data_IF_656702437550
#
_entry.id   IF_656702437550
#
_cell.length_a   1.000
_cell.length_b   1.000
_cell.length_c   1.000
_cell.angle_alpha   90.00
_cell.angle_beta   90.00
_cell.angle_gamma   90.00
#
_symmetry.space_group_name_H-M   'P 1'
#
loop_
_entity.id
_entity.type
_entity.pdbx_description
1 polymer ?
#
# COMPACT_ATOMS: atom_id res chain seq x y z
N UNK A 1 6.33 -34.80 -12.50
CA UNK A 1 4.95 -34.07 -12.56
C UNK A 1 5.21 -32.82 -12.13
N UNK A 2 5.53 -31.48 -12.87
CA UNK A 2 3.88 -31.29 -13.61
C UNK A 2 2.98 -30.50 -13.10
N UNK A 3 2.79 -29.28 -12.52
CA UNK A 3 1.52 -28.33 -12.16
C UNK A 3 0.66 -28.25 -11.25
N UNK A 4 0.74 -27.74 -10.48
CA UNK A 4 -0.16 -27.61 -9.10
C UNK A 4 -0.45 -26.48 -8.39
N UNK A 5 -0.78 -25.44 -8.39
CA UNK A 5 -1.21 -24.29 -7.52
C UNK A 5 -0.09 -23.60 -6.51
N UNK A 6 0.55 -22.96 -7.27
CA UNK A 6 0.80 -21.49 -6.78
C UNK A 6 -0.46 -20.91 -6.30
N UNK A 7 -0.99 -21.24 -5.08
CA UNK A 7 -2.02 -20.94 -4.53
C UNK A 7 -2.24 -19.29 -4.65
N UNK A 8 -2.96 -18.77 -5.05
CA UNK A 8 -3.44 -17.46 -5.12
C UNK A 8 -2.17 -16.52 -4.01
N UNK A 9 -1.38 -16.48 -3.72
CA UNK A 9 -1.17 -15.79 -2.33
C UNK A 9 -1.64 -14.55 -1.77
N UNK A 10 -2.49 -14.90 -1.17
CA UNK A 10 -3.39 -13.57 -1.08
C UNK A 10 -2.64 -12.48 -0.35
N UNK A 11 -3.37 -10.69 -0.77
CA UNK A 11 -2.37 -9.73 0.12
C UNK A 11 -2.32 -10.05 1.65
N UNK A 12 -3.51 -10.78 2.24
CA UNK A 12 -3.68 -11.32 3.94
C UNK A 12 -2.07 -12.19 3.97
N UNK A 13 -1.84 -13.02 3.16
CA UNK A 13 -1.29 -13.82 3.21
C UNK A 13 0.56 -13.46 3.14
N UNK A 14 0.63 -12.48 2.05
CA UNK A 14 1.71 -12.26 1.75
C UNK A 14 2.60 -10.86 2.90
N UNK A 15 1.19 -10.23 3.44
CA UNK A 15 1.15 -9.98 5.04
C UNK A 15 1.94 -10.19 6.28
N UNK A 16 1.75 -11.94 5.90
CA UNK A 16 1.73 -12.16 7.00
C UNK A 16 3.47 -12.58 6.71
N UNK A 17 3.12 -13.22 5.83
CA UNK A 17 5.02 -13.16 4.68
C UNK A 17 6.32 -12.77 5.13
N UNK A 18 5.78 -11.36 5.53
CA UNK A 18 6.62 -10.15 6.25
C UNK A 18 7.25 -10.78 7.49
N UNK A 19 6.48 -11.39 8.48
CA UNK A 19 7.07 -11.93 9.59
C UNK A 19 7.38 -13.33 9.21
N UNK A 20 8.07 -13.97 8.40
CA UNK A 20 8.74 -14.98 8.14
C UNK A 20 10.32 -14.75 8.87
N UNK A 21 10.47 -15.63 9.75
CA UNK A 21 11.99 -16.04 9.92
C UNK A 21 12.68 -15.84 8.64
N UNK A 22 12.34 -16.54 7.37
CA UNK A 22 12.99 -16.88 6.56
C UNK A 22 13.33 -15.76 5.56
N UNK A 23 14.67 -14.93 5.21
CA UNK A 23 14.34 -13.85 4.87
C UNK A 23 14.21 -13.77 3.02
N UNK A 24 14.37 -14.58 2.32
CA UNK A 24 13.54 -15.15 0.94
C UNK A 24 12.41 -14.73 1.03
N UNK A 25 11.36 -15.50 1.68
CA UNK A 25 9.67 -15.51 2.11
C UNK A 25 9.92 -14.54 2.15
N UNK A 26 10.14 -13.20 2.79
CA UNK A 26 9.79 -12.07 3.26
C UNK A 26 10.22 -10.61 1.98
N UNK A 27 11.23 -10.71 1.51
CA UNK A 27 11.56 -10.15 0.33
C UNK A 27 10.71 -10.70 -0.90
N UNK A 28 10.52 -11.68 -1.02
CA UNK A 28 9.62 -12.15 -2.02
C UNK A 28 8.11 -11.62 -1.60
N UNK A 29 7.60 -11.91 -0.51
CA UNK A 29 6.37 -11.17 -0.12
C UNK A 29 6.08 -9.68 -0.17
N UNK A 30 7.44 -8.97 -0.23
CA UNK A 30 7.59 -7.56 -0.44
C UNK A 30 7.70 -6.98 -1.89
N UNK A 31 8.74 -7.97 -2.44
CA UNK A 31 8.30 -7.63 -3.72
C UNK A 31 6.97 -7.97 -4.63
N UNK A 32 5.90 -8.75 -4.31
CA UNK A 32 5.00 -9.17 -4.71
C UNK A 32 4.13 -8.23 -4.52
N UNK A 33 3.99 -7.38 -3.05
CA UNK A 33 3.10 -6.57 -2.98
C UNK A 33 3.72 -5.39 -3.40
N UNK A 34 4.64 -4.79 -3.76
CA UNK A 34 4.75 -3.55 -4.61
C UNK A 34 4.94 -3.98 -5.65
N UNK A 35 4.41 -5.03 -6.14
CA UNK A 35 4.27 -5.40 -7.75
C UNK A 35 2.79 -5.17 -7.81
N UNK A 36 2.18 -5.19 -7.14
CA UNK A 36 0.42 -5.09 -6.75
C UNK A 36 -0.19 -3.60 -6.49
N UNK A 37 0.69 -2.77 -6.38
CA UNK A 37 0.66 -1.15 -5.33
C UNK A 37 -1.15 -1.40 -5.70
N UNK A 38 -1.86 -1.51 -6.75
CA UNK A 38 -3.41 -1.49 -6.60
C UNK A 38 -3.98 -1.77 -5.33
N UNK A 39 -4.00 -2.87 -4.90
CA UNK A 39 -4.01 -3.81 -4.15
C UNK A 39 -3.65 -3.94 -2.89
N UNK A 40 -2.29 -3.79 -2.67
CA UNK A 40 -1.66 -3.39 -1.35
C UNK A 40 -1.34 -2.45 -0.27
N UNK A 41 -1.83 -1.42 -1.36
CA UNK A 41 -1.61 -0.26 -0.49
C UNK A 41 -2.63 -0.17 0.59
N UNK A 42 -4.20 -0.28 0.81
CA UNK A 42 -4.76 -0.39 1.41
C UNK A 42 -4.36 -1.60 2.58
N UNK A 43 -4.15 -2.84 2.35
CA UNK A 43 -3.81 -3.71 3.38
C UNK A 43 -2.53 -3.37 4.35
N UNK A 44 -1.58 -3.10 3.31
CA UNK A 44 -0.21 -2.49 4.03
C UNK A 44 -0.59 -1.18 5.34
N UNK A 45 -1.23 -0.82 5.16
CA UNK A 45 -1.32 0.95 5.45
C UNK A 45 -2.22 0.31 7.13
N UNK A 46 -3.46 -1.12 6.61
CA UNK A 46 -4.43 -1.08 7.75
C UNK A 46 -3.38 -2.54 8.32
N UNK A 47 -2.39 -2.74 8.03
CA UNK A 47 -1.86 -3.79 9.38
C UNK A 47 -1.54 -2.86 10.75
N UNK A 48 -1.88 -3.69 11.68
CA UNK A 48 -1.90 -3.16 12.72
C UNK A 48 -1.01 -2.88 13.35
N UNK A 49 -0.37 -2.06 14.41
CA UNK A 49 0.46 -1.59 15.12
C UNK A 49 1.34 -2.69 16.14
N UNK A 50 0.40 -3.86 16.39
CA UNK A 50 0.41 -4.84 17.48
C UNK A 50 0.85 -5.47 16.60
N UNK A 51 0.97 -6.23 15.66
CA UNK A 51 1.89 -7.57 15.06
C UNK A 51 3.27 -6.98 14.77
N UNK A 52 3.69 -8.09 15.62
CA UNK A 52 5.56 -8.08 15.39
C UNK A 52 5.89 -7.11 14.39
N UNK A 53 6.86 -6.37 15.37
CA UNK A 53 7.61 -4.87 15.29
C UNK A 53 8.20 -5.25 13.56
N UNK A 54 8.49 -6.62 13.14
CA UNK A 54 9.24 -7.18 11.57
C UNK A 54 8.41 -6.65 10.68
N UNK A 55 6.87 -7.01 11.06
CA UNK A 55 6.04 -6.76 9.89
C UNK A 55 5.84 -5.58 9.92
N UNK A 56 5.69 -4.89 10.66
CA UNK A 56 5.72 -3.30 10.79
C UNK A 56 6.76 -2.61 9.91
N UNK A 57 7.72 -3.21 10.02
CA UNK A 57 9.37 -2.55 9.47
C UNK A 57 9.13 -2.53 7.70
N UNK A 58 8.95 -3.89 7.72
CA UNK A 58 9.12 -4.90 6.20
C UNK A 58 7.64 -3.82 5.31
N UNK A 59 6.57 -4.15 6.25
CA UNK A 59 5.70 -3.03 4.98
C UNK A 59 5.79 -1.63 5.31
N UNK A 60 6.10 -0.91 5.84
CA UNK A 60 6.76 0.60 5.89
C UNK A 60 7.96 0.90 4.59
N UNK A 61 8.80 0.07 4.79
CA UNK A 61 9.53 -0.50 3.44
C UNK A 61 8.46 -0.50 2.26
N UNK A 62 7.94 -1.51 2.35
CA UNK A 62 7.17 -2.00 0.90
C UNK A 62 6.20 -0.71 0.56
N UNK A 63 5.70 -0.20 1.73
CA UNK A 63 5.33 1.75 1.45
C UNK A 63 5.97 2.87 1.09
N UNK A 64 7.25 2.77 1.36
CA UNK A 64 8.31 3.67 1.14
C UNK A 64 8.96 3.60 -0.33
N UNK A 65 9.29 1.87 -0.94
CA UNK A 65 9.44 1.29 -1.93
C UNK A 65 7.87 2.04 -2.99
N UNK A 66 6.91 2.13 -2.71
CA UNK A 66 5.38 2.13 -2.94
C UNK A 66 5.77 3.74 -3.15
N UNK A 67 6.01 4.56 -2.57
CA UNK A 67 6.25 6.03 -2.76
C UNK A 67 7.01 6.77 -3.96
N UNK A 68 7.02 5.55 -5.25
CA UNK A 68 7.02 5.73 -6.54
C UNK A 68 5.95 6.69 -7.29
N UNK A 69 6.09 7.85 -8.42
CA UNK A 69 5.12 7.60 -9.04
C UNK A 69 4.32 7.01 -9.51
N UNK A 70 4.09 5.67 -9.67
CA UNK A 70 3.45 4.63 -9.97
C UNK A 70 2.27 4.30 -8.98
N UNK A 71 2.53 4.70 -7.79
CA UNK A 71 1.61 4.60 -6.69
C UNK A 71 0.20 5.52 -6.60
N UNK A 72 0.51 6.13 -7.40
CA UNK A 72 -0.35 7.85 -7.17
C UNK A 72 -1.57 7.75 -7.30
N UNK A 73 -2.24 6.91 -8.73
CA UNK A 73 -3.42 6.04 -8.41
C UNK A 73 -4.04 5.31 -7.31
N UNK A 74 -3.34 4.45 -6.97
CA UNK A 74 -3.61 3.69 -5.25
C UNK A 74 -3.48 4.58 -4.25
N UNK A 75 -2.69 5.32 -4.50
CA UNK A 75 -2.54 6.44 -2.73
C UNK A 75 -3.81 7.07 -3.30
N UNK A 76 -4.79 7.73 -3.93
CA UNK A 76 -5.61 8.49 -4.63
C UNK A 76 -6.69 7.69 -4.04
N UNK A 77 -6.94 5.89 -4.30
CA UNK A 77 -8.12 5.09 -4.02
C UNK A 77 -8.00 5.32 -2.20
N UNK A 78 -6.71 5.26 -1.98
CA UNK A 78 -6.44 4.70 -0.22
C UNK A 78 -7.08 6.00 0.22
N UNK A 79 -7.03 7.15 -0.09
CA UNK A 79 -7.69 8.47 0.35
C UNK A 79 -9.31 8.12 0.34
N UNK A 80 -9.99 7.69 0.33
CA UNK A 80 -11.15 7.70 0.21
C UNK A 80 -11.56 6.35 0.86
N UNK A 81 -10.47 5.37 1.90
CA UNK A 81 -10.50 4.52 2.75
C UNK A 81 -11.38 5.05 3.89
N UNK A 82 -12.27 3.89 4.56
CA UNK A 82 -12.94 4.59 5.81
C UNK A 82 -12.39 4.57 6.68
N UNK A 83 -11.15 4.35 6.92
CA UNK A 83 -10.38 4.53 8.38
C UNK A 83 -9.77 5.84 8.32
N UNK A 84 -9.39 6.73 8.78
CA UNK A 84 -8.74 7.87 9.25
C UNK A 84 -7.16 7.65 8.93
N UNK A 85 -6.50 6.65 9.70
CA UNK A 85 -5.43 6.29 9.48
C UNK A 85 -5.10 5.87 7.93
N UNK A 86 -5.73 4.99 7.24
CA UNK A 86 -5.12 4.86 5.81
C UNK A 86 -5.39 6.05 5.39
N UNK A 87 -6.72 6.93 4.88
CA UNK A 87 -6.38 8.26 4.45
C UNK A 87 -5.33 9.23 4.89
N UNK A 88 -4.71 9.61 6.66
CA UNK A 88 -3.65 9.67 6.57
C UNK A 88 -2.15 9.56 6.04
N UNK A 89 -2.40 8.40 6.23
CA UNK A 89 -0.74 7.58 5.43
C UNK A 89 -0.92 8.05 3.92
N UNK A 90 -1.81 7.69 3.50
CA UNK A 90 -1.81 7.96 1.95
C UNK A 90 -1.67 9.70 1.21
N UNK A 91 -2.32 10.36 2.53
CA UNK A 91 -1.60 11.99 1.87
C UNK A 91 -0.13 11.66 2.34
N UNK A 92 0.40 11.53 3.20
CA UNK A 92 1.46 11.09 3.53
C UNK A 92 2.33 11.26 2.83
N UNK A 93 2.31 9.77 2.33
CA UNK A 93 3.05 9.48 1.01
C UNK A 93 2.92 9.82 -0.19
N UNK A 94 1.58 10.45 -0.64
CA UNK A 94 1.11 11.88 -1.55
C UNK A 94 2.31 12.86 -1.15
N UNK A 95 2.09 13.33 -0.25
CA UNK A 95 3.08 14.48 -0.34
C UNK A 95 4.88 14.11 -0.64
N UNK A 96 5.21 13.00 0.02
CA UNK A 96 6.73 12.60 -0.13
C UNK A 96 7.29 12.26 -1.59
N UNK A 97 6.30 11.58 -2.53
CA UNK A 97 6.06 11.84 -3.84
C UNK A 97 6.03 13.33 -4.57
N UNK A 98 5.71 14.31 -3.91
CA UNK A 98 5.76 15.63 -4.09
C UNK A 98 5.23 15.70 -5.60
N UNK A 99 5.72 16.58 -6.23
CA UNK A 99 5.25 17.33 -7.86
C UNK A 99 4.26 16.44 -8.79
N UNK A 100 4.73 15.05 -8.66
CA UNK A 100 4.51 14.30 -9.50
C UNK A 100 3.02 14.07 -9.06
N UNK A 101 2.77 13.76 -7.66
CA UNK A 101 1.13 13.73 -7.24
C UNK A 101 0.58 14.37 -7.38
N UNK A 102 0.89 16.02 -7.82
CA UNK A 102 -0.07 17.37 -7.60
C UNK A 102 -1.16 17.43 -9.05
N UNK A 103 -0.73 16.60 -10.13
CA UNK A 103 -1.43 16.93 -11.16
C UNK A 103 -2.74 15.56 -11.09
N UNK A 104 -2.19 14.49 -10.72
CA UNK A 104 -3.52 13.62 -10.41
C UNK A 104 -4.11 13.85 -9.11
N UNK A 105 -3.86 14.42 -7.98
CA UNK A 105 -4.37 14.79 -6.93
C UNK A 105 -5.43 15.53 -7.30
N UNK A 106 -4.92 16.93 -7.98
CA UNK A 106 -5.96 18.44 -8.83
C UNK A 106 -7.41 17.29 -9.18
N UNK A 107 -7.15 16.23 -10.67
CA UNK A 107 -7.77 15.87 -11.06
C UNK A 107 -8.51 14.75 -10.67
N UNK A 108 -8.13 14.38 -9.13
CA UNK A 108 -9.06 13.15 -8.51
C UNK A 108 -9.94 14.03 -7.51
N UNK A 109 -9.82 14.92 -7.02
CA UNK A 109 -10.77 15.89 -6.17
C UNK A 109 -11.91 16.82 -7.04
N UNK A 110 -12.94 16.52 -7.53
CA UNK A 110 -13.91 16.83 -8.36
C UNK A 110 -13.87 18.38 -7.28
N UNK A 111 -13.78 19.23 -8.27
CA UNK A 111 -13.72 21.00 -8.32
C UNK A 111 -15.56 21.22 -7.25
N UNK A 112 -16.20 20.25 -7.12
CA UNK A 112 -17.71 20.18 -6.58
C UNK A 112 -18.23 20.12 -5.04
N UNK A 113 -16.74 19.95 -4.56
CA UNK A 113 -16.97 19.80 -2.64
C UNK A 113 -17.12 20.97 -1.84
N UNK A 114 -17.04 21.85 -2.64
CA UNK A 114 -16.98 23.26 -1.53
C UNK A 114 -18.41 23.74 -1.97
N UNK A 115 -19.99 23.42 -2.73
CA UNK A 115 -21.04 24.38 -3.01
C UNK A 115 -22.03 23.56 -2.20
N UNK A 116 -22.27 22.61 -1.07
CA UNK A 116 -23.26 22.54 -0.47
C UNK A 116 -23.20 22.95 1.22
N UNK A 117 -23.08 23.74 1.91
CA UNK A 117 -22.65 24.45 2.67
C UNK A 117 -24.98 25.10 2.77
#
# INVERSE_FOLDING_TARGET
MSGGKAAKATIKSLINDLASKDGVVRVMARRQLVANIKRSVAPLIRTPSNENDWVRREATKALSQIGNPESIQALLEALKDKRFEVRWLAAERLIRIGRKAIVPLLAACPSNSFSQA
#
